data_IF_825087436396
#
_entry.id   IF_825087436396
#
_cell.length_a   1.000
_cell.length_b   1.000
_cell.length_c   1.000
_cell.angle_alpha   90.00
_cell.angle_beta   90.00
_cell.angle_gamma   90.00
#
_symmetry.space_group_name_H-M   'P 1'
#
loop_
_entity.id
_entity.type
_entity.pdbx_description
1 polymer ?
#
# COMPACT_ATOMS: atom_id res chain seq x y z
N UNK A 1 35.50 -14.42 -45.67
CA UNK A 1 34.18 -14.05 -44.48
C UNK A 1 33.37 -14.90 -44.11
N UNK A 2 34.30 -15.44 -43.03
CA UNK A 2 32.71 -16.75 -42.23
C UNK A 2 32.67 -15.91 -40.94
N UNK A 3 31.08 -16.01 -41.59
CA UNK A 3 30.11 -15.29 -40.43
C UNK A 3 29.85 -16.41 -39.26
N UNK A 4 30.26 -16.54 -38.60
CA UNK A 4 30.02 -17.59 -37.25
C UNK A 4 29.11 -16.93 -36.37
N UNK A 5 27.50 -17.46 -36.41
CA UNK A 5 27.10 -17.54 -35.93
C UNK A 5 27.24 -17.50 -34.20
N UNK A 6 27.49 -16.77 -34.08
CA UNK A 6 27.53 -17.28 -32.09
C UNK A 6 26.14 -17.17 -31.30
N UNK A 7 25.86 -18.65 -31.24
CA UNK A 7 24.79 -19.66 -30.66
C UNK A 7 25.21 -19.08 -28.72
N UNK A 8 24.61 -17.86 -28.82
CA UNK A 8 24.48 -17.97 -27.40
C UNK A 8 23.37 -19.32 -26.84
N UNK A 9 24.69 -20.42 -26.04
CA UNK A 9 23.80 -21.67 -25.96
C UNK A 9 22.29 -21.43 -25.15
N UNK A 10 21.71 -22.62 -24.85
CA UNK A 10 20.34 -22.20 -24.15
C UNK A 10 20.21 -22.56 -23.15
N UNK A 11 19.67 -21.83 -22.11
CA UNK A 11 18.88 -22.30 -20.88
C UNK A 11 17.93 -23.99 -20.74
N UNK A 12 18.35 -24.82 -20.09
CA UNK A 12 18.90 -24.99 -18.57
C UNK A 12 20.73 -25.98 -19.11
N UNK A 13 20.89 -25.64 -20.36
CA UNK A 13 22.70 -26.33 -20.74
C UNK A 13 23.51 -25.11 -20.45
N UNK A 14 23.02 -23.92 -20.86
CA UNK A 14 24.26 -22.76 -20.70
C UNK A 14 23.67 -21.98 -19.24
N UNK A 15 24.42 -22.10 -18.29
CA UNK A 15 24.16 -21.16 -17.01
C UNK A 15 25.11 -20.05 -17.26
N UNK A 16 24.98 -18.35 -17.27
CA UNK A 16 26.15 -17.78 -17.19
C UNK A 16 26.24 -17.68 -15.64
N UNK A 17 26.79 -18.36 -14.84
CA UNK A 17 27.02 -18.20 -13.61
C UNK A 17 28.56 -17.28 -13.20
N UNK A 18 29.49 -17.14 -14.19
CA UNK A 18 30.69 -16.34 -13.96
C UNK A 18 30.62 -15.37 -13.07
N UNK A 19 29.55 -14.47 -13.67
CA UNK A 19 29.79 -12.98 -12.79
C UNK A 19 29.09 -12.69 -11.63
N UNK A 20 28.55 -14.39 -11.14
CA UNK A 20 27.65 -14.76 -9.93
C UNK A 20 28.76 -14.60 -8.54
N UNK A 21 29.63 -15.28 -8.58
CA UNK A 21 30.53 -16.27 -8.09
C UNK A 21 30.92 -15.51 -6.95
N UNK A 22 31.47 -14.31 -7.27
CA UNK A 22 32.32 -13.55 -6.55
C UNK A 22 31.77 -11.99 -6.30
N UNK A 23 31.76 -11.59 -5.02
CA UNK A 23 31.13 -10.27 -4.91
C UNK A 23 31.71 -9.12 -5.27
N UNK A 24 32.94 -8.79 -5.63
CA UNK A 24 33.29 -7.58 -6.27
C UNK A 24 32.82 -7.83 -8.32
N UNK A 25 32.56 -9.08 -8.38
CA UNK A 25 31.70 -9.62 -9.67
C UNK A 25 30.72 -9.31 -9.97
N UNK A 26 29.98 -9.51 -9.09
CA UNK A 26 28.44 -9.00 -9.25
C UNK A 26 28.28 -7.32 -9.21
N UNK A 27 29.40 -7.10 -8.13
CA UNK A 27 28.85 -5.29 -7.81
C UNK A 27 29.32 -4.59 -9.33
N UNK A 28 30.49 -5.34 -10.17
CA UNK A 28 31.06 -4.98 -11.13
C UNK A 28 29.91 -4.95 -12.81
N UNK A 29 29.07 -5.52 -12.54
CA UNK A 29 28.16 -6.13 -13.48
C UNK A 29 26.84 -5.80 -12.99
N UNK A 30 26.31 -5.06 -12.02
CA UNK A 30 25.10 -4.45 -11.94
C UNK A 30 24.88 -3.74 -12.61
N UNK A 31 23.55 -4.04 -13.13
CA UNK A 31 22.65 -2.79 -13.60
C UNK A 31 21.98 -2.30 -12.97
N UNK A 32 21.73 -2.40 -11.71
CA UNK A 32 20.54 -1.95 -10.79
C UNK A 32 21.42 -1.40 -9.31
N UNK A 33 21.14 -0.68 -8.59
CA UNK A 33 21.49 -0.15 -7.31
C UNK A 33 20.30 0.56 -6.60
N UNK A 34 20.13 -0.42 -5.64
CA UNK A 34 19.13 0.11 -4.47
C UNK A 34 19.62 1.03 -3.64
N UNK A 35 18.70 2.13 -3.26
CA UNK A 35 19.38 3.26 -2.39
C UNK A 35 18.10 3.40 -1.51
N UNK A 36 18.13 4.02 -0.04
CA UNK A 36 16.58 4.39 0.63
C UNK A 36 15.67 4.89 -0.08
N UNK A 37 15.57 5.76 -1.22
CA UNK A 37 15.02 6.39 -1.87
C UNK A 37 14.12 5.49 -2.92
N UNK A 38 14.69 4.13 -3.04
CA UNK A 38 14.17 3.07 -3.98
C UNK A 38 12.49 2.27 -2.82
N UNK A 39 12.35 2.43 -1.52
CA UNK A 39 11.67 2.34 -1.15
C UNK A 39 10.26 2.82 0.07
N UNK A 40 9.46 1.94 0.35
CA UNK A 40 8.32 2.53 0.39
C UNK A 40 8.00 1.59 1.77
N UNK A 41 7.96 2.42 3.04
CA UNK A 41 8.11 1.89 4.44
C UNK A 41 6.69 1.73 4.95
N UNK A 42 6.01 0.29 4.57
CA UNK A 42 4.93 -0.25 5.84
C UNK A 42 5.09 0.10 6.83
N UNK A 43 3.62 0.54 7.72
CA UNK A 43 3.60 0.85 8.94
C UNK A 43 2.36 0.66 9.14
N UNK A 44 1.90 0.03 10.46
CA UNK A 44 0.54 0.00 10.76
C UNK A 44 0.37 0.90 11.93
N UNK A 45 -1.05 1.37 11.67
CA UNK A 45 -1.53 2.16 12.81
C UNK A 45 -2.49 1.67 13.72
N UNK A 46 -2.70 1.93 15.36
CA UNK A 46 -3.94 1.70 16.00
C UNK A 46 -4.24 2.75 16.50
N UNK A 47 -5.47 3.02 17.01
CA UNK A 47 -6.09 4.15 17.93
C UNK A 47 -5.83 3.96 19.58
N UNK A 48 -4.91 3.52 20.36
CA UNK A 48 -4.53 3.50 21.59
C UNK A 48 -3.74 4.91 21.98
N UNK A 49 -3.42 4.40 23.29
CA UNK A 49 -2.40 5.80 23.86
C UNK A 49 -1.04 5.04 23.82
N UNK A 50 -0.81 3.76 23.67
CA UNK A 50 0.63 2.84 23.58
C UNK A 50 1.02 3.19 22.44
N UNK A 51 2.43 4.17 22.38
CA UNK A 51 2.61 4.56 21.52
C UNK A 51 3.28 3.75 20.69
N UNK A 52 3.47 1.91 20.76
CA UNK A 52 4.32 1.35 20.03
C UNK A 52 3.93 -0.39 20.58
N UNK A 53 3.48 -0.85 19.69
CA UNK A 53 3.00 -2.44 20.32
C UNK A 53 3.60 -3.45 18.81
N UNK A 54 4.13 -4.50 19.94
CA UNK A 54 4.64 -5.60 19.05
C UNK A 54 3.42 -6.22 18.75
N UNK A 55 3.61 -6.64 16.90
CA UNK A 55 2.68 -7.85 16.30
C UNK A 55 3.29 -9.19 16.16
N UNK A 56 2.38 -10.19 16.90
CA UNK A 56 3.24 -11.37 17.66
C UNK A 56 3.53 -12.43 16.07
N UNK A 57 2.50 -11.83 15.36
CA UNK A 57 2.55 -12.82 14.01
C UNK A 57 4.22 -12.44 13.19
N UNK A 58 4.29 -10.97 13.01
CA UNK A 58 5.56 -10.24 12.67
C UNK A 58 6.73 -9.51 13.25
N UNK A 59 7.53 -10.94 13.72
CA UNK A 59 8.33 -10.34 14.70
C UNK A 59 9.29 -9.13 14.40
N UNK A 60 9.09 -8.15 15.24
CA UNK A 60 10.18 -7.10 14.93
C UNK A 60 9.09 -6.28 14.18
N UNK A 61 8.44 -6.30 13.92
CA UNK A 61 7.17 -4.95 13.18
C UNK A 61 6.03 -5.07 14.18
N UNK A 62 5.94 -3.70 14.16
CA UNK A 62 5.17 -2.89 15.42
C UNK A 62 3.83 -2.10 14.91
N UNK A 63 2.82 -2.21 15.41
CA UNK A 63 1.45 -0.76 15.30
C UNK A 63 2.54 0.11 16.29
N UNK A 64 1.80 1.04 15.89
CA UNK A 64 2.47 2.58 15.96
C UNK A 64 0.90 3.27 16.71
N UNK A 65 0.79 3.94 17.93
CA UNK A 65 0.12 5.17 17.71
C UNK A 65 0.26 6.23 16.57
N UNK A 66 -1.15 7.48 16.58
CA UNK A 66 -0.60 8.14 15.43
C UNK A 66 0.70 8.82 15.90
N UNK A 67 1.09 9.31 17.29
CA UNK A 67 1.69 10.03 17.52
C UNK A 67 3.30 9.55 17.05
N UNK A 68 3.72 8.19 17.42
CA UNK A 68 4.49 7.18 17.87
C UNK A 68 4.60 7.06 15.84
N UNK A 69 3.67 6.89 15.19
CA UNK A 69 3.99 7.20 13.80
C UNK A 69 4.46 8.40 12.72
N UNK A 70 4.00 9.44 13.41
CA UNK A 70 4.65 10.66 13.06
C UNK A 70 6.34 10.65 13.17
N UNK A 71 6.61 10.22 14.78
CA UNK A 71 8.01 10.11 14.55
C UNK A 71 8.42 8.85 13.98
N UNK A 72 7.98 7.93 13.22
CA UNK A 72 8.55 7.05 12.65
C UNK A 72 8.75 7.81 11.12
N UNK A 73 7.62 8.27 10.76
CA UNK A 73 7.70 9.01 9.40
C UNK A 73 8.75 10.26 9.42
N UNK A 74 9.29 10.63 10.60
CA UNK A 74 10.80 11.25 10.46
C UNK A 74 11.67 10.59 10.45
N UNK A 75 11.58 9.39 11.32
CA UNK A 75 12.85 8.60 11.18
C UNK A 75 13.13 7.97 9.70
N UNK A 76 11.78 7.73 8.73
CA UNK A 76 11.87 7.51 7.37
C UNK A 76 12.52 8.45 6.52
N UNK A 77 12.03 9.58 6.74
CA UNK A 77 12.72 10.82 6.34
C UNK A 77 14.12 10.84 6.21
N UNK A 78 14.74 10.83 7.26
CA UNK A 78 16.08 10.93 7.95
C UNK A 78 17.08 9.71 6.99
N UNK A 79 16.45 8.62 6.79
CA UNK A 79 16.80 7.81 6.01
C UNK A 79 16.69 7.66 4.77
N UNK A 80 16.40 8.63 4.06
CA UNK A 80 15.84 9.16 2.54
C UNK A 80 15.10 8.06 2.08
N UNK A 81 14.02 7.32 3.20
CA UNK A 81 12.99 6.94 2.51
C UNK A 81 11.67 7.54 1.89
N UNK A 82 11.71 7.68 0.46
CA UNK A 82 10.45 8.84 0.19
C UNK A 82 9.45 8.53 0.90
N UNK A 83 8.33 7.39 0.77
CA UNK A 83 7.00 7.31 1.43
C UNK A 83 6.91 6.34 2.16
N UNK A 84 5.83 6.57 2.88
CA UNK A 84 5.28 5.74 3.93
C UNK A 84 4.02 5.03 3.81
N UNK A 85 3.89 3.96 3.82
CA UNK A 85 2.59 3.13 3.68
C UNK A 85 1.99 2.86 4.80
N UNK A 86 0.43 3.58 5.12
CA UNK A 86 -0.23 3.68 5.88
C UNK A 86 -1.29 2.54 5.95
N UNK A 87 -1.33 1.32 6.75
CA UNK A 87 -2.64 0.18 7.68
C UNK A 87 -2.88 0.10 8.43
N UNK A 88 -4.27 0.24 8.51
CA UNK A 88 -5.34 0.76 9.81
C UNK A 88 -5.37 -0.61 10.23
N UNK A 89 -5.06 -1.11 12.02
CA UNK A 89 -5.84 -2.09 13.08
C UNK A 89 -7.07 -1.10 13.53
N UNK A 90 -7.68 -1.51 12.45
CA UNK A 90 -9.28 -0.84 12.94
C UNK A 90 -10.01 -1.50 14.21
N UNK A 91 -10.33 -1.10 15.19
CA UNK A 91 -11.11 -1.63 16.05
C UNK A 91 -12.33 -2.26 16.01
N UNK A 92 -12.70 -3.75 16.03
CA UNK A 92 -13.26 -4.42 16.20
C UNK A 92 -14.68 -3.88 16.24
N UNK A 93 -14.89 -3.26 16.98
CA UNK A 93 -16.31 -2.37 17.29
C UNK A 93 -16.87 -1.34 16.26
N UNK A 94 -15.57 -0.97 15.52
CA UNK A 94 -16.19 -0.22 14.14
C UNK A 94 -15.99 -0.77 12.83
N UNK A 95 -15.74 -2.47 12.73
CA UNK A 95 -16.35 -2.93 11.87
C UNK A 95 -17.89 -3.51 11.42
N UNK A 96 -17.89 -3.26 10.31
CA UNK A 96 -19.43 -4.01 9.67
C UNK A 96 -19.32 -4.68 8.55
N UNK A 97 -20.50 -5.20 8.14
CA UNK A 97 -20.61 -5.78 6.81
C UNK A 97 -20.52 -5.26 5.62
N UNK A 98 -20.92 -4.23 6.25
CA UNK A 98 -20.58 -2.52 4.67
C UNK A 98 -19.40 -2.23 4.43
N UNK A 99 -18.20 -2.35 5.48
CA UNK A 99 -17.22 -1.59 5.83
C UNK A 99 -17.02 -0.07 5.91
N UNK A 100 -18.41 0.88 6.73
CA UNK A 100 -18.84 2.09 6.62
C UNK A 100 -17.98 2.59 7.08
N UNK A 101 -17.40 2.15 8.04
CA UNK A 101 -15.79 3.19 8.82
C UNK A 101 -14.60 3.58 7.66
N UNK A 102 -14.75 3.05 6.54
CA UNK A 102 -13.54 3.28 5.55
C UNK A 102 -13.83 4.49 4.94
N UNK A 103 -15.19 4.97 4.31
CA UNK A 103 -15.66 5.82 4.41
C UNK A 103 -15.73 7.23 4.81
N UNK A 104 -15.26 6.89 6.43
CA UNK A 104 -15.67 8.05 7.40
C UNK A 104 -14.37 8.64 7.53
N UNK A 105 -14.33 10.42 6.88
CA UNK A 105 -13.28 11.34 6.83
C UNK A 105 -12.50 11.64 8.51
N UNK A 106 -12.80 11.33 9.26
CA UNK A 106 -12.12 11.01 11.12
C UNK A 106 -12.00 9.75 10.96
N UNK A 107 -12.15 8.63 10.49
CA UNK A 107 -11.48 7.54 10.58
C UNK A 107 -9.71 7.68 10.85
N UNK A 108 -9.31 6.22 11.30
CA UNK A 108 -7.85 6.27 11.74
C UNK A 108 -7.64 6.36 10.59
N UNK A 109 -7.03 6.01 9.36
CA UNK A 109 -6.23 6.08 8.66
C UNK A 109 -5.80 7.74 8.20
N UNK A 110 -7.60 7.94 7.19
CA UNK A 110 -7.17 9.93 7.49
C UNK A 110 -6.62 10.73 8.64
N UNK A 111 -7.07 10.87 9.86
CA UNK A 111 -6.14 11.19 10.78
C UNK A 111 -4.68 11.21 10.89
N UNK A 112 -4.42 9.65 10.52
CA UNK A 112 -3.24 9.17 11.11
C UNK A 112 -2.42 10.10 9.62
N UNK A 113 -2.97 10.01 8.29
CA UNK A 113 -2.56 10.91 7.04
C UNK A 113 -2.15 12.60 7.35
N UNK A 114 -3.36 12.80 7.81
CA UNK A 114 -3.65 14.52 8.42
C UNK A 114 -2.02 14.50 9.32
N UNK A 115 -2.08 13.89 10.05
CA UNK A 115 -1.27 14.39 11.49
C UNK A 115 0.28 13.60 10.87
N UNK A 116 0.84 12.80 9.51
CA UNK A 116 1.70 12.84 9.54
C UNK A 116 2.24 14.31 8.25
N UNK A 117 1.26 14.41 7.21
CA UNK A 117 0.90 15.37 6.23
C UNK A 117 1.55 16.61 7.20
N UNK A 118 1.09 17.29 8.12
CA UNK A 118 1.45 18.60 9.19
C UNK A 118 2.72 18.24 9.60
N UNK A 119 3.31 17.43 10.09
CA UNK A 119 4.56 17.35 10.54
C UNK A 119 5.88 17.20 9.19
N UNK A 120 5.15 16.69 8.58
CA UNK A 120 6.46 15.46 6.92
C UNK A 120 5.46 16.42 5.79
N UNK A 121 5.48 17.22 5.42
CA UNK A 121 4.90 17.93 4.38
C UNK A 121 5.26 17.44 2.91
N UNK A 122 6.75 17.13 2.62
CA UNK A 122 7.64 16.74 2.00
C UNK A 122 7.35 15.03 1.79
N UNK A 123 7.24 14.09 3.10
CA UNK A 123 7.12 12.84 2.67
C UNK A 123 5.78 12.34 1.85
N UNK A 124 5.78 11.41 0.79
CA UNK A 124 4.84 10.99 0.60
C UNK A 124 4.11 9.92 1.68
N UNK A 125 3.00 10.01 1.17
CA UNK A 125 2.19 8.89 2.54
C UNK A 125 1.03 7.87 1.31
N UNK A 126 1.39 6.97 1.42
CA UNK A 126 0.54 5.81 0.33
C UNK A 126 -0.45 4.91 1.48
N UNK A 127 -1.74 5.38 0.86
CA UNK A 127 -2.84 4.39 1.80
C UNK A 127 -3.14 3.48 0.45
N UNK A 128 -4.13 2.04 1.58
CA UNK A 128 -4.67 0.78 0.98
C UNK A 128 -6.28 1.48 0.55
N UNK A 129 -6.65 1.28 -0.65
CA UNK A 129 -8.18 1.47 -0.94
C UNK A 129 -8.82 0.12 -0.57
N UNK A 130 -9.08 -0.98 0.02
CA UNK A 130 -9.53 -1.97 1.02
C UNK A 130 -10.61 -1.99 1.77
N UNK A 131 -11.04 -3.02 1.55
CA UNK A 131 -12.25 -3.08 3.01
C UNK A 131 -12.13 -4.06 3.84
N UNK A 132 -11.05 -4.82 3.72
CA UNK A 132 -10.72 -6.07 4.69
C UNK A 132 -10.80 -5.46 6.21
N UNK A 133 -9.76 -4.30 5.81
CA UNK A 133 -9.92 -3.70 7.84
C UNK A 133 -10.97 -3.17 8.47
N UNK A 134 -12.09 -2.87 7.06
CA UNK A 134 -13.37 -2.78 7.69
C UNK A 134 -14.26 -3.04 7.95
N UNK A 135 -14.27 -4.66 7.16
CA UNK A 135 -15.14 -5.51 7.36
C UNK A 135 -15.09 -6.51 8.28
N UNK A 136 -16.35 -6.49 9.00
CA UNK A 136 -16.53 -7.44 9.93
C UNK A 136 -16.18 -9.18 9.85
N UNK A 137 -16.50 -9.28 8.68
CA UNK A 137 -15.85 -10.80 7.49
C UNK A 137 -14.58 -10.99 6.97
N UNK A 138 -13.72 -9.53 7.20
CA UNK A 138 -12.50 -9.63 6.82
C UNK A 138 -12.56 -10.08 5.10
N UNK A 139 -13.59 -10.06 4.56
CA UNK A 139 -13.50 -9.85 2.72
C UNK A 139 -13.21 -8.57 2.58
N UNK A 140 -12.29 -8.29 1.33
CA UNK A 140 -11.80 -7.40 0.46
C UNK A 140 -13.21 -6.53 -0.45
N UNK A 141 -14.07 -6.96 0.39
CA UNK A 141 -15.71 -6.22 -0.62
C UNK A 141 -17.02 -6.77 0.34
N UNK A 142 -17.87 -6.41 -0.34
CA UNK A 142 -19.86 -6.61 0.40
C UNK A 142 -19.80 -7.90 -0.28
N UNK A 143 -20.10 -8.33 0.88
CA UNK A 143 -20.80 -9.66 1.00
C UNK A 143 -21.90 -10.05 0.52
N UNK A 144 -22.69 -10.33 -0.19
CA UNK A 144 -24.26 -11.01 -0.41
C UNK A 144 -24.54 -12.48 -0.49
N UNK A 145 -24.90 -13.52 0.16
CA UNK A 145 -25.28 -15.05 0.35
C UNK A 145 -23.54 -15.64 -0.13
N UNK A 146 -22.65 -14.91 0.52
CA UNK A 146 -21.09 -16.01 0.29
C UNK A 146 -20.73 -15.24 -0.60
N UNK A 147 -21.12 -14.39 -1.60
CA UNK A 147 -20.37 -13.86 -3.20
C UNK A 147 -20.04 -12.99 -2.73
N UNK A 148 -18.82 -11.95 -3.19
CA UNK A 148 -18.35 -10.78 -3.51
C UNK A 148 -19.00 -9.75 -4.61
N UNK A 149 -19.62 -9.13 -4.19
CA UNK A 149 -20.35 -8.51 -5.23
C UNK A 149 -19.65 -7.18 -5.29
N UNK A 150 -19.46 -7.21 -6.77
CA UNK A 150 -18.55 -6.36 -7.68
C UNK A 150 -18.65 -4.68 -7.70
N UNK A 151 -20.09 -4.60 -8.05
CA UNK A 151 -20.28 -3.17 -8.34
C UNK A 151 -20.54 -2.21 -8.19
N UNK A 152 -20.95 -2.61 -6.13
CA UNK A 152 -21.33 -2.36 -5.36
C UNK A 152 -20.17 -1.99 -4.41
N UNK A 153 -19.27 -2.68 -4.24
CA UNK A 153 -17.65 -2.80 -3.89
C UNK A 153 -16.88 -1.84 -4.74
N UNK A 154 -17.30 -1.60 -5.57
CA UNK A 154 -16.36 -0.22 -6.56
C UNK A 154 -16.88 1.01 -5.94
N UNK A 155 -18.72 0.90 -5.57
CA UNK A 155 -19.15 2.54 -5.04
C UNK A 155 -18.33 2.86 -3.81
N UNK A 156 -17.95 1.73 -2.59
CA UNK A 156 -17.34 2.18 -1.91
C UNK A 156 -16.21 2.59 -1.68
N UNK A 157 -15.44 1.64 -2.48
CA UNK A 157 -13.61 1.88 -2.99
C UNK A 157 -13.39 2.99 -3.51
N UNK A 158 -14.07 3.69 -4.18
CA UNK A 158 -14.50 5.43 -5.30
C UNK A 158 -14.39 5.65 -3.75
N UNK A 159 -15.60 6.11 -2.85
CA UNK A 159 -15.59 6.98 -1.30
C UNK A 159 -14.73 7.09 -0.95
N UNK A 160 -14.05 5.85 -0.55
CA UNK A 160 -12.93 5.50 0.73
C UNK A 160 -11.84 6.01 -0.60
N UNK A 161 -11.08 5.88 -1.68
CA UNK A 161 -10.15 6.68 -2.07
C UNK A 161 -10.11 7.85 -2.32
N UNK A 162 -11.22 8.73 -2.00
CA UNK A 162 -11.37 10.14 -2.06
C UNK A 162 -11.41 10.75 -1.03
N UNK A 163 -12.17 10.22 0.38
CA UNK A 163 -11.76 10.38 1.61
C UNK A 163 -10.22 10.53 1.96
N UNK A 164 -9.81 9.41 1.65
CA UNK A 164 -7.84 9.13 2.07
C UNK A 164 -6.89 10.69 0.85
N UNK A 165 -8.21 10.28 -0.12
CA UNK A 165 -7.11 11.89 -0.73
C UNK A 165 -7.41 13.07 -0.38
N UNK A 166 -8.91 13.34 0.21
CA UNK A 166 -9.38 14.29 1.44
C UNK A 166 -8.12 14.59 2.54
N UNK A 167 -7.74 13.75 3.01
CA UNK A 167 -7.47 13.43 4.00
C UNK A 167 -5.62 14.02 3.47
N UNK A 168 -5.32 13.55 2.51
CA UNK A 168 -3.60 14.52 2.06
C UNK A 168 -3.38 13.09 1.74
N UNK A 169 -3.18 11.81 1.15
CA UNK A 169 -2.70 10.78 0.54
C UNK A 169 -2.37 11.12 -0.80
N UNK A 170 -1.21 10.97 -0.75
CA UNK A 170 -0.51 11.23 -2.06
C UNK A 170 -0.30 9.98 -3.16
N UNK A 171 -0.55 8.54 -2.75
CA UNK A 171 -0.55 7.49 -3.42
C UNK A 171 -1.68 6.55 -3.01
N UNK A 172 -2.66 5.95 -4.06
CA UNK A 172 -3.61 5.14 -3.45
C UNK A 172 -3.19 3.89 -4.27
N UNK A 173 -3.36 3.01 -3.48
CA UNK A 173 -2.98 1.45 -3.79
C UNK A 173 -4.43 0.70 -3.93
N UNK A 174 -4.35 -0.06 -4.79
CA UNK A 174 -6.05 -0.66 -4.77
C UNK A 174 -5.49 -2.19 -4.53
N UNK A 175 -5.96 -2.59 -3.52
CA UNK A 175 -5.84 -4.15 -3.08
C UNK A 175 -7.22 -4.79 -3.32
N UNK A 176 -7.33 -5.24 -4.88
CA UNK A 176 -8.86 -5.65 -4.97
C UNK A 176 -8.64 -7.59 -5.23
N UNK A 177 -7.84 -8.57 -4.27
CA UNK A 177 -7.59 -9.39 -4.35
C UNK A 177 -8.87 -10.73 -5.46
N UNK A 178 -9.91 -10.27 -5.24
CA UNK A 178 -11.32 -11.14 -5.38
C UNK A 178 -12.06 -10.33 -6.74
N UNK A 179 -11.86 -9.47 -7.26
CA UNK A 179 -12.35 -8.51 -8.41
C UNK A 179 -11.72 -8.73 -9.64
N UNK A 180 -11.48 -9.57 -10.29
CA UNK A 180 -11.22 -9.91 -11.44
C UNK A 180 -12.20 -9.54 -12.64
N UNK A 181 -11.94 -8.08 -12.68
CA UNK A 181 -12.01 -7.50 -14.19
C UNK A 181 -10.85 -6.84 -14.60
N UNK A 182 -10.28 -7.43 -16.18
CA UNK A 182 -9.23 -5.98 -16.78
C UNK A 182 -9.77 -4.62 -16.85
N UNK A 183 -10.61 -4.56 -17.06
CA UNK A 183 -11.24 -2.97 -17.42
C UNK A 183 -11.42 -2.43 -16.09
N UNK A 184 -11.52 -2.78 -14.52
CA UNK A 184 -11.88 -2.25 -13.64
C UNK A 184 -10.64 -1.18 -13.05
N UNK A 185 -9.63 -1.44 -13.17
CA UNK A 185 -8.84 -0.29 -12.57
C UNK A 185 -8.23 0.87 -13.18
N UNK A 186 -8.86 1.43 -14.45
CA UNK A 186 -8.97 2.10 -15.38
C UNK A 186 -10.72 2.95 -15.09
N UNK A 187 -11.71 2.30 -14.65
CA UNK A 187 -13.09 3.19 -14.62
C UNK A 187 -12.85 3.50 -13.05
N UNK A 188 -12.08 2.83 -11.83
CA UNK A 188 -11.73 3.32 -10.79
C UNK A 188 -11.15 4.26 -10.56
N UNK A 189 -9.87 4.81 -11.87
CA UNK A 189 -9.11 6.01 -11.05
C UNK A 189 -9.57 6.82 -12.09
N UNK A 190 -10.32 6.73 -13.51
CA UNK A 190 -11.54 7.53 -14.07
C UNK A 190 -12.12 8.28 -13.10
N UNK A 191 -13.26 7.78 -11.89
CA UNK A 191 -14.27 7.83 -11.07
C UNK A 191 -13.46 8.71 -10.36
N UNK A 192 -12.38 8.41 -9.50
CA UNK A 192 -11.58 9.20 -8.91
C UNK A 192 -10.98 10.59 -9.46
N UNK A 193 -10.60 10.16 -10.52
CA UNK A 193 -9.77 11.45 -11.28
C UNK A 193 -11.23 12.53 -11.53
N UNK A 194 -12.16 12.20 -12.09
CA UNK A 194 -12.95 13.66 -12.36
C UNK A 194 -14.07 13.73 -10.81
N UNK A 195 -13.44 13.71 -9.82
CA UNK A 195 -14.47 14.24 -8.76
C UNK A 195 -16.08 14.27 -8.59
N UNK A 196 -16.64 13.73 -10.17
CA UNK A 196 -17.87 14.77 -10.16
C UNK A 196 -18.68 14.18 -9.54
N UNK A 197 -18.72 13.08 -9.06
CA UNK A 197 -19.97 11.81 -8.77
C UNK A 197 -20.46 11.79 -7.08
N UNK A 198 -19.48 13.12 -6.26
CA UNK A 198 -19.13 13.17 -5.17
C UNK A 198 -20.20 14.34 -4.57
N UNK A 199 -20.39 14.95 -5.13
CA UNK A 199 -21.75 16.14 -4.80
C UNK A 199 -23.03 15.89 -4.90
N UNK A 200 -23.29 14.97 -4.81
CA UNK A 200 -24.80 14.99 -4.67
C UNK A 200 -25.55 14.42 -3.38
#
# INVERSE_FOLDING_TARGET
>A
MVGGEYSLGRFPVTRMRRNRRDDWNRRLVAENTLSAADFILPSFVHDSDVGREDIPSLPGIQRHSISALVDLAGEAKELGIPVLAVFPATDPALKDAAGSESVNPENLVCRAVRAVKDAHPDLGVMCDVALDPFTDHGHDGLLRDGYVVNDETLEVLVRQAVVQADAGCDVATLSTTDMVSPSMPVSLIDRIARREDFEA
#
